data_IF_005404735826
#
_entry.id   IF_005404735826
#
_cell.length_a   1.000
_cell.length_b   1.000
_cell.length_c   1.000
_cell.angle_alpha   90.00
_cell.angle_beta   90.00
_cell.angle_gamma   90.00
#
_symmetry.space_group_name_H-M   'P 1'
#
loop_
_entity.id
_entity.type
_entity.pdbx_description
1 polymer ?
#
# COMPACT_ATOMS: atom_id res chain seq x y z
N UNK A 1 -20.26 25.28 -8.70
CA UNK A 1 -20.78 24.04 -8.06
C UNK A 1 -19.85 24.07 -6.72
N UNK A 2 -20.44 23.09 -5.64
CA UNK A 2 -18.94 23.06 -4.39
C UNK A 2 -18.34 21.76 -4.62
N UNK A 3 -16.82 21.95 -4.25
CA UNK A 3 -15.91 21.13 -4.70
C UNK A 3 -16.19 19.94 -4.37
N UNK A 4 -16.27 18.87 -5.01
CA UNK A 4 -16.61 17.46 -4.31
C UNK A 4 -15.41 16.99 -3.83
N UNK A 5 -15.21 16.13 -2.65
CA UNK A 5 -14.20 15.53 -1.70
C UNK A 5 -13.92 14.18 -2.32
N UNK A 6 -12.89 13.59 -2.65
CA UNK A 6 -12.75 11.91 -2.15
C UNK A 6 -12.53 11.37 -1.00
N UNK A 7 -12.44 10.43 -0.62
CA UNK A 7 -11.41 9.81 0.70
C UNK A 7 -11.27 8.65 0.02
N UNK A 8 -9.98 8.51 -0.23
CA UNK A 8 -8.87 7.12 -0.26
C UNK A 8 -8.63 7.11 1.08
N UNK A 9 -9.00 5.26 1.74
CA UNK A 9 -8.26 5.08 2.75
C UNK A 9 -7.63 3.78 2.61
N UNK A 10 -6.00 3.75 2.99
CA UNK A 10 -5.69 2.87 2.45
C UNK A 10 -4.37 2.59 3.03
N UNK A 11 -3.47 1.50 3.11
CA UNK A 11 -2.31 0.82 4.00
C UNK A 11 -0.93 0.77 3.61
N UNK A 12 -0.15 1.27 4.47
CA UNK A 12 1.67 0.99 3.86
C UNK A 12 1.97 2.01 2.94
N UNK A 13 3.10 2.49 3.51
CA UNK A 13 4.33 3.63 2.87
C UNK A 13 5.17 2.76 2.05
N UNK A 14 5.41 1.17 2.62
CA UNK A 14 6.32 0.71 2.22
C UNK A 14 6.06 -0.58 0.85
N UNK A 15 4.74 -0.05 0.89
CA UNK A 15 5.06 -0.59 -0.81
C UNK A 15 4.63 0.14 -1.92
N UNK A 16 5.31 -1.08 -2.91
CA UNK A 16 5.80 -0.58 -4.46
C UNK A 16 4.51 -0.19 -5.06
N UNK A 17 3.21 0.05 -4.62
CA UNK A 17 2.07 0.22 -5.20
C UNK A 17 1.19 1.19 -4.60
N UNK A 18 1.95 1.58 -3.58
CA UNK A 18 0.93 2.73 -2.98
C UNK A 18 0.72 4.20 -3.00
N UNK A 19 1.81 4.51 -3.71
CA UNK A 19 1.60 5.69 -4.47
C UNK A 19 0.74 5.87 -6.02
N UNK A 20 0.38 4.41 -6.51
CA UNK A 20 -0.06 4.31 -7.80
C UNK A 20 -1.59 4.76 -7.46
N UNK A 21 -2.34 4.34 -5.90
CA UNK A 21 -3.47 4.52 -6.05
C UNK A 21 -4.06 5.81 -5.98
N UNK A 22 -3.46 6.93 -5.35
CA UNK A 22 -3.34 8.50 -5.19
C UNK A 22 -2.92 8.99 -7.17
N UNK A 23 -1.98 8.48 -7.76
CA UNK A 23 -1.68 8.87 -8.92
C UNK A 23 -2.92 8.62 -10.16
N UNK A 24 -3.40 7.86 -10.01
CA UNK A 24 -4.24 6.98 -10.60
C UNK A 24 -5.53 7.89 -10.93
N UNK A 25 -6.19 7.95 -9.45
CA UNK A 25 -7.26 8.85 -9.11
C UNK A 25 -7.16 10.47 -9.50
N UNK A 26 -5.87 11.10 -8.91
CA UNK A 26 -5.73 12.34 -9.62
C UNK A 26 -5.43 12.56 -10.84
N UNK A 27 -4.75 11.38 -11.72
CA UNK A 27 -4.95 11.19 -13.46
C UNK A 27 -6.63 11.72 -13.58
N UNK A 28 -7.00 10.72 -13.25
CA UNK A 28 -8.72 10.65 -14.10
C UNK A 28 -9.27 12.07 -13.25
N UNK A 29 -9.13 12.83 -12.18
CA UNK A 29 -9.46 13.81 -11.93
C UNK A 29 -9.55 14.93 -12.70
N UNK A 30 -7.77 15.02 -12.97
CA UNK A 30 -7.24 16.13 -14.08
C UNK A 30 -7.81 15.77 -15.81
N UNK A 31 -8.18 14.62 -16.36
CA UNK A 31 -8.45 14.61 -17.02
C UNK A 31 -10.03 15.09 -17.01
N UNK A 32 -11.10 14.86 -16.00
CA UNK A 32 -12.48 15.54 -16.24
C UNK A 32 -12.53 16.76 -16.45
N UNK A 33 -11.74 17.13 -15.96
CA UNK A 33 -11.85 19.06 -15.33
C UNK A 33 -12.48 19.10 -14.36
N UNK A 34 -12.96 18.39 -13.29
CA UNK A 34 -14.32 18.40 -12.53
C UNK A 34 -13.43 18.95 -11.12
N UNK A 35 -14.53 20.06 -10.59
CA UNK A 35 -13.86 20.25 -9.56
C UNK A 35 -13.86 19.42 -7.92
N UNK A 36 -12.72 18.60 -8.00
CA UNK A 36 -12.55 17.16 -7.03
C UNK A 36 -11.20 17.51 -6.54
N UNK A 37 -11.44 17.14 -5.20
CA UNK A 37 -9.92 17.19 -4.36
C UNK A 37 -10.11 15.68 -3.72
N UNK A 38 -8.79 15.22 -3.53
CA UNK A 38 -8.30 14.20 -2.56
C UNK A 38 -7.75 13.76 -1.73
N UNK A 39 -8.31 12.88 -0.67
CA UNK A 39 -8.21 13.07 0.95
C UNK A 39 -8.00 12.08 1.36
N UNK A 40 -6.56 11.70 1.50
CA UNK A 40 -6.13 10.34 1.35
C UNK A 40 -5.59 9.74 3.46
N UNK A 41 -6.39 9.42 3.91
CA UNK A 41 -6.06 8.31 5.28
C UNK A 41 -5.27 7.21 4.93
N UNK A 42 -3.75 7.71 5.57
CA UNK A 42 -2.93 5.88 5.51
C UNK A 42 -2.22 6.17 6.27
N UNK A 43 -2.12 4.44 6.67
CA UNK A 43 -1.69 4.16 8.12
C UNK A 43 -0.46 3.28 7.38
N UNK A 44 0.47 3.15 8.59
CA UNK A 44 1.36 1.61 8.63
C UNK A 44 1.72 0.89 9.64
N UNK A 45 0.08 0.35 9.91
CA UNK A 45 -0.33 -0.31 11.56
C UNK A 45 0.09 -1.21 11.55
N UNK A 46 0.56 -2.15 10.03
CA UNK A 46 1.03 -3.37 9.54
C UNK A 46 2.65 -3.46 9.84
N UNK A 47 3.28 -2.45 10.16
CA UNK A 47 4.69 -2.24 10.53
C UNK A 47 5.53 -3.09 11.63
N UNK A 48 4.74 -2.32 13.04
CA UNK A 48 5.31 -2.94 14.23
C UNK A 48 5.05 -4.20 14.72
N UNK A 49 5.87 -4.45 15.40
CA UNK A 49 5.30 -6.31 15.93
C UNK A 49 5.01 -5.99 17.08
N UNK A 50 4.51 -4.12 17.61
CA UNK A 50 4.11 -3.70 19.10
C UNK A 50 2.47 -3.35 18.15
N UNK A 51 1.54 -4.44 19.03
CA UNK A 51 0.19 -4.18 18.58
C UNK A 51 -0.24 -2.80 19.33
N UNK A 52 0.15 -2.06 20.02
CA UNK A 52 -0.60 -0.94 20.17
C UNK A 52 0.18 0.64 19.53
N UNK A 53 0.96 0.22 19.22
CA UNK A 53 1.54 1.12 17.82
C UNK A 53 0.97 0.69 16.49
N UNK A 54 0.30 -0.55 16.41
CA UNK A 54 -0.09 -0.62 15.20
C UNK A 54 -2.16 -0.01 15.08
N UNK A 55 -1.95 -0.03 16.29
CA UNK A 55 -3.65 0.39 17.04
C UNK A 55 -3.76 1.65 16.46
N UNK A 56 -2.81 2.24 17.37
CA UNK A 56 -2.41 3.90 17.34
C UNK A 56 -2.18 4.84 15.81
N UNK A 57 -2.12 3.63 15.31
CA UNK A 57 -1.99 3.91 13.30
C UNK A 57 -2.99 3.87 12.68
N UNK A 58 -3.80 2.96 13.10
CA UNK A 58 -5.18 2.69 12.41
C UNK A 58 -5.79 4.03 12.94
N UNK A 59 -5.74 4.00 13.74
CA UNK A 59 -6.76 5.20 14.42
C UNK A 59 -6.61 6.34 13.44
N UNK A 60 -5.87 6.91 12.41
CA UNK A 60 -6.05 7.46 11.38
C UNK A 60 -7.59 7.33 10.35
N UNK A 61 -8.06 6.12 10.04
CA UNK A 61 -9.36 5.84 9.76
C UNK A 61 -10.24 6.14 10.39
N UNK A 62 -10.36 6.83 12.15
CA UNK A 62 -11.32 7.41 12.90
C UNK A 62 -11.46 8.78 12.46
N UNK A 63 -10.40 9.22 11.93
CA UNK A 63 -10.47 10.97 11.59
C UNK A 63 -11.49 11.67 10.94
N UNK A 64 -11.84 10.98 9.81
CA UNK A 64 -13.18 11.46 8.67
C UNK A 64 -14.10 10.54 8.93
N UNK A 65 -15.40 11.50 9.31
CA UNK A 65 -16.50 11.96 9.22
C UNK A 65 -16.80 11.23 7.27
N UNK A 66 -17.05 10.39 6.87
CA UNK A 66 -17.48 9.91 6.12
C UNK A 66 -18.45 10.03 5.19
N UNK A 67 -19.40 10.39 6.11
CA UNK A 67 -20.46 11.81 5.08
C UNK A 67 -20.34 12.57 4.66
N UNK A 68 -19.43 13.04 5.06
CA UNK A 68 -19.12 14.56 4.56
C UNK A 68 -18.41 14.22 3.20
N UNK A 69 -17.92 13.23 2.68
CA UNK A 69 -17.58 13.14 1.73
C UNK A 69 -18.27 12.64 0.30
N UNK A 70 -18.21 13.37 -0.84
CA UNK A 70 -18.82 12.65 -2.18
C UNK A 70 -18.93 11.35 -2.67
N UNK A 71 -17.75 10.85 -2.27
CA UNK A 71 -17.07 9.36 -2.67
C UNK A 71 -15.94 8.67 -1.51
N UNK A 72 -16.12 7.49 -1.41
CA UNK A 72 -15.29 6.61 -1.10
C UNK A 72 -14.12 5.79 -2.04
N UNK A 73 -13.42 5.47 -2.00
CA UNK A 73 -12.32 4.69 -2.21
C UNK A 73 -11.96 4.01 -1.26
N UNK A 74 -11.80 2.49 -1.15
CA UNK A 74 -11.02 1.84 -0.08
C UNK A 74 -9.93 0.99 -0.95
N UNK A 75 -8.80 0.73 -0.08
CA UNK A 75 -7.70 -0.37 -0.46
C UNK A 75 -7.52 -0.70 0.96
N UNK A 76 -8.12 -1.93 1.35
CA UNK A 76 -7.64 -2.61 2.23
C UNK A 76 -6.83 -4.03 2.66
N UNK A 77 -6.10 -4.10 1.51
CA UNK A 77 -5.73 -5.82 1.65
C UNK A 77 -4.51 -5.40 2.40
N UNK A 78 -4.36 -5.38 2.94
CA UNK A 78 -3.22 -4.65 3.88
C UNK A 78 -3.45 -4.53 5.42
N UNK A 79 -4.51 -4.65 5.35
CA UNK A 79 -4.95 -4.25 7.03
C UNK A 79 -4.95 -5.62 7.57
N UNK A 80 -3.86 -6.32 8.44
CA UNK A 80 -4.14 -7.09 9.56
C UNK A 80 -4.85 -7.34 10.08
N UNK A 81 -5.58 -6.57 10.68
CA UNK A 81 -6.86 -6.71 11.83
C UNK A 81 -8.16 -6.60 11.71
N UNK A 82 -8.82 -7.78 11.58
CA UNK A 82 -9.98 -7.95 11.11
C UNK A 82 -11.10 -7.09 12.09
N UNK A 83 -10.92 -6.36 13.25
CA UNK A 83 -11.50 -5.71 14.04
C UNK A 83 -11.75 -4.18 13.22
N UNK A 84 -9.98 -3.84 12.30
CA UNK A 84 -9.66 -2.26 11.90
C UNK A 84 -10.86 -2.56 10.58
N UNK A 85 -10.84 -3.88 10.09
CA UNK A 85 -11.01 -3.91 8.90
C UNK A 85 -12.71 -3.95 8.75
N UNK A 86 -13.46 -4.71 9.56
CA UNK A 86 -14.80 -4.35 10.23
C UNK A 86 -15.65 -2.99 10.29
N UNK A 87 -14.36 -2.09 11.03
CA UNK A 87 -14.97 -0.78 11.35
C UNK A 87 -14.55 0.22 10.56
N UNK A 88 -13.91 0.14 9.23
CA UNK A 88 -13.64 0.83 7.89
C UNK A 88 -15.08 0.60 6.83
N UNK A 89 -15.32 -0.95 6.70
CA UNK A 89 -16.35 -1.10 6.21
C UNK A 89 -17.71 -0.57 6.99
N UNK A 90 -17.46 -0.58 7.99
CA UNK A 90 -18.96 -0.29 8.94
C UNK A 90 -19.35 1.25 8.39
N UNK A 91 -18.35 1.85 8.90
CA UNK A 91 -18.01 3.41 8.74
C UNK A 91 -18.43 4.08 7.25
N UNK A 92 -17.59 3.47 6.32
CA UNK A 92 -18.41 3.10 4.72
C UNK A 92 -19.52 3.13 4.33
N UNK A 93 -20.57 1.89 5.02
CA UNK A 93 -21.50 1.69 4.64
C UNK A 93 -22.58 2.66 5.57
N UNK A 94 -21.99 2.97 6.44
CA UNK A 94 -22.83 4.26 7.18
C UNK A 94 -22.72 5.62 6.67
N UNK A 95 -22.10 5.75 5.85
CA UNK A 95 -22.22 6.94 5.19
C UNK A 95 -22.86 7.57 4.07
N UNK A 96 -23.12 6.23 3.90
CA UNK A 96 -24.59 6.56 2.66
C UNK A 96 -24.04 6.98 1.00
N UNK A 97 -22.55 6.94 1.08
CA UNK A 97 -21.91 7.66 -0.14
C UNK A 97 -21.53 6.18 -1.10
N UNK A 98 -21.70 6.58 -2.23
CA UNK A 98 -20.85 5.76 -3.11
C UNK A 98 -19.43 4.97 -3.26
N UNK A 99 -19.45 4.46 -2.41
CA UNK A 99 -18.40 3.17 -1.93
C UNK A 99 -17.69 2.31 -3.19
N UNK A 100 -16.14 3.12 -3.47
CA UNK A 100 -15.62 1.16 -4.43
C UNK A 100 -14.30 0.93 -3.73
N UNK A 101 -14.32 -0.32 -4.16
CA UNK A 101 -13.13 -1.03 -3.04
C UNK A 101 -12.02 -1.48 -4.15
N UNK A 102 -10.76 -1.23 -4.25
CA UNK A 102 -9.73 -1.71 -5.19
C UNK A 102 -9.51 -3.15 -4.43
N UNK A 103 -8.89 -4.09 -5.43
CA UNK A 103 -8.44 -5.24 -5.14
C UNK A 103 -9.32 -6.44 -4.27
N UNK A 104 -9.62 -5.86 -3.11
CA UNK A 104 -10.54 -6.54 -2.78
C UNK A 104 -12.38 -6.60 -2.91
N UNK A 105 -12.86 -7.12 -3.30
CA UNK A 105 -13.97 -7.65 -2.72
C UNK A 105 -15.10 -7.90 -1.43
N UNK A 106 -15.86 -6.16 -1.27
CA UNK A 106 -16.10 -6.11 -0.14
C UNK A 106 -18.05 -5.90 -0.04
N UNK A 107 -18.54 -6.95 -0.39
CA UNK A 107 -19.80 -7.35 -0.21
C UNK A 107 -20.49 -6.56 -1.00
N UNK A 108 -21.18 -5.38 -0.77
CA UNK A 108 -22.20 -4.61 -1.44
C UNK A 108 -21.51 -3.62 -2.39
N UNK A 109 -20.11 -2.96 -2.06
CA UNK A 109 -19.48 -2.09 -2.61
C UNK A 109 -19.03 -2.28 -4.29
N UNK A 110 -18.57 -0.95 -4.83
CA UNK A 110 -18.08 -1.39 -6.04
C UNK A 110 -16.78 -2.09 -5.92
N UNK A 111 -16.96 -2.91 -6.91
CA UNK A 111 -15.22 -3.38 -6.89
C UNK A 111 -14.46 -3.22 -8.14
N UNK A 112 -12.96 -2.73 -8.40
CA UNK A 112 -12.69 -2.84 -8.82
C UNK A 112 -10.67 -3.64 -9.15
N UNK A 113 -10.44 -4.13 -10.02
CA UNK A 113 -9.40 -4.88 -9.81
C UNK A 113 -8.59 -5.52 -10.96
N UNK A 114 -8.06 -6.53 -10.53
CA UNK A 114 -7.36 -7.19 -11.95
C UNK A 114 -8.64 -8.49 -11.72
N UNK A 115 -8.58 -8.92 -13.46
CA UNK A 115 -8.92 -10.69 -13.20
C UNK A 115 -8.02 -11.64 -12.93
N UNK A 116 -7.79 -11.92 -11.71
CA UNK A 116 -6.60 -12.61 -10.95
C UNK A 116 -6.85 -14.06 -11.62
N UNK A 117 -8.44 -14.34 -10.94
CA UNK A 117 -8.65 -15.77 -11.85
C UNK A 117 -8.40 -15.96 -13.26
N UNK A 118 -9.03 -15.71 -14.05
CA UNK A 118 -8.80 -15.68 -15.38
C UNK A 118 -7.29 -15.27 -15.98
N UNK A 119 -6.26 -14.52 -15.53
CA UNK A 119 -4.99 -14.31 -15.68
C UNK A 119 -3.95 -15.70 -14.89
N UNK A 120 -4.72 -16.58 -14.02
CA UNK A 120 -3.50 -17.91 -13.79
C UNK A 120 -4.17 -18.21 -14.54
N UNK A 121 -5.19 -18.31 -14.65
CA UNK A 121 -5.98 -19.92 -15.79
C UNK A 121 -5.17 -20.00 -16.83
N UNK A 122 -4.91 -18.99 -17.59
CA UNK A 122 -4.07 -18.26 -18.72
C UNK A 122 -2.64 -19.00 -18.75
N UNK A 123 -1.75 -18.85 -17.31
CA UNK A 123 -0.54 -18.79 -16.84
C UNK A 123 0.01 -20.41 -16.85
N UNK A 124 -0.79 -20.93 -16.05
CA UNK A 124 -1.17 -23.07 -16.16
C UNK A 124 -1.26 -23.20 -17.49
N UNK A 125 -2.49 -22.87 -18.12
CA UNK A 125 -2.52 -23.27 -19.76
C UNK A 125 -1.31 -22.94 -20.35
N UNK A 126 -0.83 -21.77 -20.55
CA UNK A 126 0.65 -22.10 -21.39
C UNK A 126 1.61 -23.08 -20.75
N UNK A 127 1.98 -23.28 -19.62
CA UNK A 127 2.75 -23.80 -19.08
C UNK A 127 1.93 -25.56 -19.38
N UNK A 128 1.26 -25.91 -19.32
CA UNK A 128 0.75 -27.06 -19.93
C UNK A 128 0.57 -27.41 -21.46
N UNK A 129 0.18 -26.54 -21.54
CA UNK A 129 -0.44 -26.79 -23.36
C UNK A 129 1.15 -26.56 -24.40
N UNK A 130 1.59 -25.29 -23.78
CA UNK A 130 2.89 -25.13 -24.51
C UNK A 130 4.18 -25.86 -24.54
N UNK A 131 4.29 -26.36 -23.21
CA UNK A 131 5.40 -26.53 -22.51
C UNK A 131 5.41 -27.72 -22.28
N UNK A 132 4.37 -28.59 -22.24
CA UNK A 132 3.82 -30.08 -21.58
C UNK A 132 4.39 -30.16 -20.17
N UNK A 133 4.21 -29.40 -19.39
CA UNK A 133 3.83 -29.44 -18.27
C UNK A 133 2.78 -30.05 -17.17
N UNK A 134 2.90 -30.80 -16.35
CA UNK A 134 2.40 -32.14 -15.85
C UNK A 134 2.34 -32.29 -14.61
N UNK A 135 3.61 -31.68 -13.62
CA UNK A 135 3.61 -31.38 -12.14
C UNK A 135 4.05 -30.19 -12.08
N UNK A 136 3.51 -29.25 -11.36
CA UNK A 136 2.93 -28.25 -10.71
C UNK A 136 3.40 -28.22 -9.46
N UNK A 137 4.48 -26.82 -8.59
CA UNK A 137 4.23 -26.59 -7.30
C UNK A 137 3.71 -25.36 -7.95
N UNK A 138 3.27 -24.79 -6.76
CA UNK A 138 2.52 -23.39 -6.41
C UNK A 138 2.83 -22.71 -5.18
N UNK A 139 3.43 -21.91 -5.41
CA UNK A 139 3.97 -20.86 -4.49
C UNK A 139 2.47 -19.76 -3.98
N UNK A 140 1.82 -19.66 -3.53
CA UNK A 140 0.66 -18.72 -3.02
C UNK A 140 0.91 -17.67 -1.96
N UNK A 141 -0.05 -16.78 -2.13
CA UNK A 141 0.04 -15.81 -0.89
C UNK A 141 -0.94 -16.08 0.50
N UNK A 142 -1.05 -15.38 1.25
CA UNK A 142 -1.97 -15.88 2.35
C UNK A 142 -3.58 -16.24 2.21
N UNK A 143 -3.72 -17.04 2.76
CA UNK A 143 -5.53 -17.73 2.59
C UNK A 143 -6.26 -16.55 2.79
N UNK A 144 -6.32 -15.51 3.71
CA UNK A 144 -6.71 -14.58 3.65
C UNK A 144 -7.03 -14.00 2.68
N UNK A 145 -5.96 -13.68 2.12
CA UNK A 145 -6.00 -12.79 0.76
C UNK A 145 -7.03 -12.67 -0.63
N UNK A 146 -7.74 -12.45 -0.48
CA UNK A 146 -8.64 -12.01 -1.88
C UNK A 146 -8.17 -12.63 -3.00
N UNK A 147 -6.92 -11.22 -3.61
CA UNK A 147 -6.36 -11.99 -4.78
C UNK A 147 -5.84 -13.31 -5.26
N UNK A 148 -4.97 -13.41 -4.22
CA UNK A 148 -4.18 -15.02 -3.87
C UNK A 148 -5.17 -16.07 -3.98
N UNK A 149 -6.18 -16.25 -3.13
CA UNK A 149 -7.73 -17.05 -3.58
C UNK A 149 -7.88 -17.24 -4.90
N UNK A 150 -8.53 -15.76 -5.48
CA UNK A 150 -8.62 -15.95 -7.16
C UNK A 150 -7.36 -16.92 -8.04
N UNK A 151 -6.42 -16.07 -7.70
CA UNK A 151 -4.90 -16.45 -8.64
C UNK A 151 -5.40 -18.30 -8.45
N UNK A 152 -5.36 -18.97 -6.89
CA UNK A 152 -5.31 -20.08 -6.81
C UNK A 152 -6.26 -21.07 -7.26
N UNK A 153 -7.48 -20.30 -7.43
CA UNK A 153 -8.70 -21.16 -8.01
C UNK A 153 -8.78 -21.15 -9.11
N UNK A 154 -8.03 -20.14 -10.20
CA UNK A 154 -7.62 -20.22 -11.60
C UNK A 154 -6.85 -21.21 -12.47
N UNK A 155 -5.82 -21.61 -10.93
CA UNK A 155 -4.84 -22.49 -11.73
C UNK A 155 -5.18 -24.03 -11.02
N UNK A 156 -6.30 -24.36 -10.23
CA UNK A 156 -6.95 -25.56 -9.74
C UNK A 156 -8.12 -25.65 -10.53
N UNK A 157 -9.14 -24.81 -10.80
CA UNK A 157 -10.17 -25.23 -11.88
C UNK A 157 -9.66 -25.99 -13.47
N UNK A 158 -8.18 -24.69 -13.82
CA UNK A 158 -7.61 -25.28 -14.86
C UNK A 158 -6.98 -26.46 -14.98
N UNK A 159 -6.42 -27.05 -13.87
CA UNK A 159 -5.99 -28.04 -13.42
C UNK A 159 -6.74 -29.77 -13.60
N UNK A 160 -8.10 -29.05 -12.64
CA UNK A 160 -9.51 -30.14 -12.82
C UNK A 160 -9.88 -30.45 -14.45
N UNK A 161 -10.18 -29.38 -15.07
CA UNK A 161 -10.18 -29.08 -16.52
C UNK A 161 -10.02 -30.59 -17.51
N UNK A 162 -8.35 -30.43 -16.94
CA UNK A 162 -7.86 -31.03 -18.02
C UNK A 162 -7.11 -32.32 -17.11
N UNK A 163 -7.23 -32.60 -16.21
CA UNK A 163 -6.93 -33.89 -15.37
C UNK A 163 -5.77 -33.62 -14.96
N UNK A 164 -4.78 -32.80 -14.46
CA UNK A 164 -3.58 -32.49 -14.07
C UNK A 164 -3.95 -32.40 -12.47
N UNK A 165 -3.22 -33.73 -12.18
CA UNK A 165 -2.71 -33.55 -10.22
C UNK A 165 -1.87 -32.86 -9.77
N UNK A 166 -2.97 -31.45 -8.74
CA UNK A 166 -2.58 -31.08 -7.70
C UNK A 166 -2.87 -31.65 -6.73
N UNK A 167 -2.13 -31.95 -5.75
CA UNK A 167 -2.08 -32.08 -4.35
C UNK A 167 -2.16 -30.78 -3.63
N UNK A 168 -2.46 -31.28 -2.32
CA UNK A 168 -2.40 -30.17 -1.20
C UNK A 168 -0.41 -30.14 -0.76
N UNK A 169 -0.14 -30.91 -1.16
CA UNK A 169 1.41 -31.19 -0.33
C UNK A 169 2.31 -30.23 -1.75
N UNK A 170 1.11 -29.99 -2.99
CA UNK A 170 2.06 -29.48 -4.02
C UNK A 170 1.71 -27.83 -4.01
N UNK A 171 1.45 -27.34 -2.41
CA UNK A 171 0.90 -25.91 -2.66
C UNK A 171 1.59 -25.25 -1.37
N UNK A 172 2.42 -24.31 -1.50
CA UNK A 172 2.83 -23.43 -0.32
C UNK A 172 2.12 -22.65 -0.01
N UNK A 173 1.41 -22.18 1.20
CA UNK A 173 1.09 -21.17 1.58
C UNK A 173 1.84 -19.74 2.23
N UNK A 174 2.37 -18.96 1.76
CA UNK A 174 3.20 -17.93 2.26
C UNK A 174 2.51 -16.71 2.52
N UNK A 175 3.31 -15.58 2.30
CA UNK A 175 3.74 -14.32 1.85
C UNK A 175 3.92 -13.84 0.39
N UNK A 176 3.99 -12.42 0.27
CA UNK A 176 4.30 -11.97 -1.11
C UNK A 176 5.67 -11.70 -1.41
N UNK A 177 6.49 -11.91 0.16
CA UNK A 177 8.00 -11.54 -0.30
C UNK A 177 9.36 -12.46 -0.12
N UNK A 178 10.28 -12.20 -0.51
CA UNK A 178 11.51 -12.98 -1.16
C UNK A 178 11.65 -14.31 -0.17
N UNK A 179 11.09 -13.42 1.30
CA UNK A 179 11.51 -14.75 2.47
C UNK A 179 10.68 -16.06 2.21
N UNK A 180 9.36 -15.17 2.00
CA UNK A 180 8.45 -16.54 1.96
C UNK A 180 8.36 -17.51 0.09
N UNK A 181 9.37 -16.77 -0.56
CA UNK A 181 9.59 -17.40 -1.87
C UNK A 181 10.68 -18.80 -1.17
N UNK A 182 11.94 -18.86 -0.32
CA UNK A 182 12.86 -18.99 -0.02
C UNK A 182 12.81 -20.27 0.57
N UNK A 183 11.52 -20.07 1.90
CA UNK A 183 11.06 -20.82 2.69
C UNK A 183 10.18 -21.91 1.94
N UNK A 184 8.88 -21.14 1.07
CA UNK A 184 8.52 -22.33 0.44
C UNK A 184 8.63 -22.78 -0.51
N UNK A 185 10.48 -22.86 -1.36
CA UNK A 185 11.18 -24.09 -2.15
C UNK A 185 11.54 -24.97 -1.45
N UNK A 186 12.23 -24.43 -0.17
CA UNK A 186 12.81 -25.01 0.68
C UNK A 186 11.86 -26.20 1.21
N UNK A 187 10.44 -25.75 1.74
CA UNK A 187 9.37 -26.96 1.71
C UNK A 187 8.67 -27.74 1.28
N UNK A 188 8.65 -27.40 -0.35
CA UNK A 188 8.58 -28.27 -1.46
C UNK A 188 9.40 -28.95 -1.22
N UNK A 189 10.86 -28.75 -1.83
CA UNK A 189 12.21 -29.29 -2.15
C UNK A 189 11.89 -30.93 -1.02
N UNK A 190 12.09 -30.17 0.44
CA UNK A 190 12.08 -31.11 1.43
C UNK A 190 10.93 -32.41 1.57
N UNK A 191 9.96 -31.32 0.85
CA UNK A 191 9.03 -32.89 0.93
C UNK A 191 8.84 -33.98 -0.44
N UNK A 192 9.25 -33.22 -1.42
CA UNK A 192 9.50 -34.06 -3.01
C UNK A 192 10.45 -34.81 -3.19
N UNK A 193 11.63 -34.21 -2.90
CA UNK A 193 12.95 -34.56 -3.42
C UNK A 193 13.25 -34.59 -4.80
N UNK A 194 12.64 -33.98 -5.54
CA UNK A 194 12.05 -34.17 -6.81
C UNK A 194 11.74 -32.67 -7.37
N UNK A 195 12.11 -32.10 -8.55
CA UNK A 195 11.69 -31.34 -9.13
C UNK A 195 10.51 -31.42 -9.94
N UNK A 196 9.50 -30.23 -9.27
CA UNK A 196 8.37 -30.00 -10.89
C UNK A 196 8.57 -29.91 -12.18
N UNK A 197 7.95 -30.17 -13.43
CA UNK A 197 8.50 -29.28 -14.40
C UNK A 197 7.72 -27.87 -14.23
N UNK A 198 7.15 -26.99 -13.02
CA UNK A 198 7.17 -26.14 -13.55
C UNK A 198 6.47 -25.71 -11.69
N UNK A 199 6.90 -24.31 -11.57
CA UNK A 199 6.81 -23.47 -10.27
C UNK A 199 5.88 -22.52 -11.09
N UNK A 200 4.83 -22.00 -10.38
CA UNK A 200 4.07 -21.01 -10.43
C UNK A 200 3.94 -20.37 -9.40
N UNK A 201 4.61 -18.91 -9.16
CA UNK A 201 4.31 -17.92 -8.13
C UNK A 201 3.71 -17.09 -7.56
N UNK A 202 3.26 -16.93 -6.88
CA UNK A 202 2.03 -15.94 -6.15
C UNK A 202 2.81 -14.28 -6.55
N UNK A 203 3.88 -13.79 -6.69
CA UNK A 203 4.21 -12.97 -7.80
C UNK A 203 6.04 -12.57 -8.16
N UNK A 204 6.55 -11.96 -8.55
CA UNK A 204 7.71 -11.87 -8.98
C UNK A 204 8.73 -11.86 -8.01
N UNK A 205 8.55 -11.37 -6.81
CA UNK A 205 9.29 -11.61 -5.74
C UNK A 205 9.03 -12.85 -5.08
N UNK A 206 8.41 -13.58 -5.39
CA UNK A 206 8.72 -15.07 -4.69
C UNK A 206 9.24 -15.94 -5.78
N UNK A 207 8.90 -15.50 -7.26
CA UNK A 207 9.43 -16.10 -8.34
C UNK A 207 11.28 -16.06 -8.51
N UNK A 208 11.84 -14.92 -8.13
CA UNK A 208 12.93 -14.58 -8.20
C UNK A 208 13.66 -15.04 -6.81
N UNK A 209 12.83 -15.00 -5.56
CA UNK A 209 13.43 -16.33 -4.56
C UNK A 209 13.77 -17.36 -4.48
N UNK A 210 12.83 -18.21 -5.38
CA UNK A 210 13.08 -19.68 -5.60
C UNK A 210 13.80 -19.83 -6.90
N UNK A 211 14.59 -18.73 -7.94
CA UNK A 211 15.32 -19.15 -8.59
C UNK A 211 16.56 -19.06 -7.92
N UNK A 212 16.84 -18.52 -6.81
CA UNK A 212 17.86 -18.04 -5.86
C UNK A 212 18.36 -19.26 -5.34
N UNK A 213 17.06 -19.78 -4.71
CA UNK A 213 17.13 -21.47 -3.84
C UNK A 213 17.45 -22.24 -4.46
N UNK A 214 17.15 -22.37 -5.89
CA UNK A 214 17.30 -23.87 -6.60
C UNK A 214 18.72 -23.38 -7.08
N UNK A 215 18.87 -22.09 -7.73
CA UNK A 215 20.22 -21.62 -7.92
C UNK A 215 21.37 -22.00 -7.37
N UNK A 216 21.04 -22.23 -5.72
CA UNK A 216 22.10 -22.64 -4.64
C UNK A 216 22.43 -24.18 -4.90
N UNK A 217 21.35 -24.85 -5.43
CA UNK A 217 20.98 -26.40 -5.70
C UNK A 217 21.30 -27.21 -6.85
N UNK A 218 21.96 -25.90 -7.50
CA UNK A 218 22.84 -26.48 -9.12
C UNK A 218 21.58 -26.54 -9.72
N UNK A 219 20.74 -26.14 -9.47
CA UNK A 219 19.25 -26.06 -10.49
C UNK A 219 18.66 -24.75 -10.85
N UNK A 220 18.32 -24.73 -12.42
CA UNK A 220 18.31 -23.58 -12.86
C UNK A 220 16.90 -22.94 -13.93
N UNK A 221 16.48 -22.49 -13.91
CA UNK A 221 15.17 -21.98 -14.89
C UNK A 221 15.93 -21.38 -16.35
N UNK A 222 15.28 -21.59 -17.38
CA UNK A 222 14.46 -22.69 -17.60
C UNK A 222 14.57 -24.01 -17.78
N UNK A 223 15.98 -24.69 -18.04
CA UNK A 223 16.35 -25.89 -18.00
C UNK A 223 15.90 -27.10 -17.48
N UNK A 224 15.82 -27.16 -15.88
CA UNK A 224 15.52 -27.75 -14.91
C UNK A 224 14.50 -27.92 -14.64
N UNK A 225 13.44 -26.81 -14.68
CA UNK A 225 12.21 -26.69 -14.49
C UNK A 225 11.69 -24.92 -14.90
N UNK A 226 10.31 -25.08 -15.42
CA UNK A 226 9.94 -23.44 -15.41
C UNK A 226 9.33 -23.06 -14.18
N UNK A 227 9.51 -21.31 -14.58
CA UNK A 227 9.04 -20.20 -13.66
C UNK A 227 8.49 -19.45 -14.18
N UNK A 228 6.89 -18.83 -13.46
CA UNK A 228 6.72 -17.77 -13.48
C UNK A 228 5.97 -16.95 -12.36
N UNK A 229 6.19 -15.47 -12.32
CA UNK A 229 5.57 -14.60 -11.36
C UNK A 229 4.69 -14.16 -11.70
N UNK A 230 4.10 -13.04 -10.90
CA UNK A 230 3.38 -11.89 -11.33
C UNK A 230 3.65 -10.31 -10.97
N UNK A 231 2.86 -9.29 -11.25
CA UNK A 231 2.43 -8.10 -11.06
C UNK A 231 4.09 -6.80 -12.16
N UNK A 232 4.72 -7.79 -12.79
CA UNK A 232 5.86 -7.15 -13.93
C UNK A 232 6.81 -6.57 -12.49
N UNK A 233 7.01 -6.39 -11.62
CA UNK A 233 8.21 -6.07 -11.11
C UNK A 233 9.26 -5.28 -12.33
N UNK A 234 10.11 -4.40 -11.94
CA UNK A 234 11.44 -4.32 -12.60
C UNK A 234 12.39 -4.98 -12.51
N UNK A 235 12.79 -5.55 -11.33
CA UNK A 235 13.29 -6.61 -11.05
C UNK A 235 13.39 -8.01 -11.70
N UNK A 236 12.16 -8.09 -11.61
CA UNK A 236 11.95 -9.63 -12.82
C UNK A 236 12.47 -9.61 -14.42
N UNK A 237 12.09 -8.65 -14.82
CA UNK A 237 12.65 -7.84 -15.70
C UNK A 237 14.35 -7.91 -15.97
N UNK A 238 15.04 -7.88 -15.01
CA UNK A 238 16.34 -7.65 -15.31
C UNK A 238 16.68 -8.62 -14.95
N UNK A 239 16.56 -9.50 -13.77
CA UNK A 239 16.86 -11.00 -13.54
C UNK A 239 17.17 -12.26 -14.62
N UNK A 240 18.12 -12.81 -14.44
CA UNK A 240 18.56 -13.54 -15.26
C UNK A 240 17.99 -14.93 -14.91
N UNK A 241 17.53 -16.02 -15.22
CA UNK A 241 16.46 -15.68 -16.71
C UNK A 241 15.78 -14.17 -16.21
N UNK A 242 15.12 -13.88 -17.45
CA UNK A 242 13.91 -12.57 -17.29
C UNK A 242 12.80 -13.39 -16.97
N UNK A 243 12.27 -13.01 -15.79
CA UNK A 243 10.63 -13.72 -15.26
C UNK A 243 9.86 -13.74 -15.89
N UNK A 244 9.17 -14.69 -16.64
CA UNK A 244 8.08 -14.62 -17.19
C UNK A 244 6.43 -14.29 -15.89
N UNK A 245 6.17 -13.26 -16.45
CA UNK A 245 5.10 -12.68 -15.11
C UNK A 245 3.81 -12.55 -16.19
N UNK A 246 2.78 -12.19 -15.09
CA UNK A 246 1.31 -11.16 -15.32
C UNK A 246 1.48 -9.63 -15.54
N UNK A 247 1.58 -8.61 -16.28
CA UNK A 247 1.62 -7.53 -16.01
C UNK A 247 0.42 -6.87 -16.26
N UNK A 248 0.41 -5.82 -15.20
CA UNK A 248 -0.60 -4.80 -15.28
C UNK A 248 -0.32 -3.58 -15.31
N UNK A 249 -1.42 -2.45 -15.34
CA UNK A 249 -1.11 -1.11 -14.99
C UNK A 249 -1.23 -0.85 -13.43
N UNK A 250 -0.66 0.27 -13.19
CA UNK A 250 -0.61 -0.19 -11.34
C UNK A 250 -1.77 0.74 -11.18
N UNK A 251 -1.62 1.90 -11.64
CA UNK A 251 -2.50 3.26 -11.45
C UNK A 251 -3.55 2.83 -12.54
N UNK A 252 -3.87 1.99 -12.82
CA UNK A 252 -5.39 1.55 -13.42
C UNK A 252 -6.38 1.17 -12.65
N UNK A 253 -6.50 0.18 -11.77
CA UNK A 253 -7.07 0.22 -10.85
C UNK A 253 -7.91 1.43 -9.80
N UNK A 254 -7.05 2.23 -9.72
CA UNK A 254 -7.48 3.33 -8.90
C UNK A 254 -7.63 4.32 -9.83
N UNK A 255 -7.72 4.81 -11.27
CA UNK A 255 -8.04 5.17 -11.94
C UNK A 255 -9.38 4.81 -12.47
N UNK A 256 -9.78 3.43 -12.90
CA UNK A 256 -10.68 3.25 -12.81
C UNK A 256 -11.97 3.05 -11.92
N UNK A 257 -11.45 2.59 -10.39
CA UNK A 257 -11.79 3.62 -9.32
C UNK A 257 -12.43 4.64 -9.33
N UNK A 258 -11.96 6.29 -9.72
CA UNK A 258 -12.06 7.35 -9.98
C UNK A 258 -13.40 7.32 -10.63
N UNK A 259 -13.19 6.50 -11.96
CA UNK A 259 -14.20 6.90 -13.36
C UNK A 259 -15.35 6.26 -12.53
N UNK A 260 -15.25 5.05 -11.74
CA UNK A 260 -16.71 4.62 -11.63
C UNK A 260 -17.57 5.79 -10.57
N UNK A 261 -16.56 6.45 -9.42
CA UNK A 261 -17.37 7.28 -8.76
C UNK A 261 -17.97 8.47 -10.02
N UNK A 262 -17.25 8.79 -10.36
CA UNK A 262 -17.73 10.08 -11.75
C UNK A 262 -19.19 9.81 -12.42
N UNK A 263 -19.22 8.06 -13.13
CA UNK A 263 -20.09 7.48 -13.62
C UNK A 263 -21.74 7.44 -12.66
N UNK A 264 -20.86 7.46 -11.43
CA UNK A 264 -22.23 7.07 -10.41
C UNK A 264 -22.91 9.11 -10.06
N UNK A 265 -21.88 9.46 -10.34
CA UNK A 265 -22.19 10.84 -9.75
C UNK A 265 -23.01 11.72 -10.95
N UNK A 266 -22.53 11.25 -12.45
CA UNK A 266 -23.33 11.45 -13.13
C UNK A 266 -24.65 10.70 -13.86
N UNK A 267 -25.37 9.64 -12.54
CA UNK A 267 -26.61 8.80 -12.45
C UNK A 267 -26.20 7.38 -13.41
N UNK A 268 -25.04 6.93 -14.12
CA UNK A 268 -25.18 6.56 -15.32
C UNK A 268 -25.06 4.98 -14.22
N UNK A 269 -25.43 3.76 -15.00
CA UNK A 269 -25.70 2.36 -14.24
C UNK A 269 -24.33 2.13 -15.29
N UNK A 270 -23.30 1.55 -12.92
CA UNK A 270 -21.97 1.07 -13.47
C UNK A 270 -22.21 -0.30 -12.99
N UNK A 271 -21.52 -1.31 -13.75
CA UNK A 271 -21.32 -2.43 -13.59
C UNK A 271 -20.87 -2.75 -12.10
N UNK A 272 -21.46 -3.69 -10.81
CA UNK A 272 -20.45 -3.74 -9.39
C UNK A 272 -19.22 -4.66 -9.88
N UNK A 273 -19.07 -5.01 -10.63
CA UNK A 273 -17.51 -5.42 -10.84
C UNK A 273 -16.88 -4.98 -12.02
N UNK A 274 -15.43 -4.75 -12.09
CA UNK A 274 -14.46 -3.66 -12.87
C UNK A 274 -13.24 -4.01 -13.10
N UNK A 275 -13.23 -4.84 -14.22
CA UNK A 275 -11.99 -5.04 -14.20
C UNK A 275 -10.91 -4.75 -15.03
N UNK A 276 -9.32 -4.03 -14.63
CA UNK A 276 -8.41 -3.72 -15.32
C UNK A 276 -7.77 -4.84 -15.86
N UNK A 277 -6.96 -4.37 -17.57
CA UNK A 277 -6.40 -5.61 -18.46
C UNK A 277 -5.06 -6.10 -17.59
N UNK A 278 -4.69 -6.63 -18.04
CA UNK A 278 -3.76 -7.53 -17.97
C UNK A 278 -3.09 -7.88 -19.34
N UNK A 279 -1.63 -7.87 -19.34
CA UNK A 279 -0.69 -8.25 -20.12
C UNK A 279 -0.29 -9.64 -20.13
N UNK A 280 0.42 -11.13 -20.61
CA UNK A 280 1.27 -12.20 -20.67
C UNK A 280 2.26 -11.84 -21.00
N UNK A 281 3.64 -11.84 -20.39
CA UNK A 281 4.89 -11.43 -20.64
C UNK A 281 5.65 -12.96 -21.11
N UNK A 282 5.50 -13.41 -21.76
CA UNK A 282 6.22 -14.49 -21.98
C UNK A 282 7.81 -14.49 -21.90
N UNK A 283 8.70 -15.16 -20.91
CA UNK A 283 10.12 -14.43 -20.98
C UNK A 283 11.09 -16.16 -20.76
N UNK A 284 12.48 -15.62 -20.47
CA UNK A 284 13.40 -16.65 -20.53
C UNK A 284 13.06 -17.55 -19.73
N UNK A 285 12.03 -17.57 -18.54
CA UNK A 285 12.08 -18.38 -17.01
C UNK A 285 10.77 -19.61 -17.62
N UNK A 286 9.94 -19.05 -18.59
CA UNK A 286 9.23 -20.57 -19.01
C UNK A 286 10.09 -20.87 -20.57
N UNK A 287 11.39 -20.59 -20.69
CA UNK A 287 11.53 -20.85 -22.11
C UNK A 287 11.06 -20.24 -23.49
N UNK A 288 10.64 -19.00 -23.38
CA UNK A 288 9.91 -18.23 -24.38
C UNK A 288 10.21 -16.89 -24.92
N UNK A 289 11.07 -16.81 -24.40
CA UNK A 289 11.57 -15.67 -24.04
C UNK A 289 12.85 -15.45 -24.88
N UNK A 290 14.02 -14.42 -25.19
CA UNK A 290 14.81 -14.05 -25.39
C UNK A 290 15.70 -12.81 -24.72
N UNK A 291 15.21 -12.98 -23.31
CA UNK A 291 15.58 -12.00 -22.50
C UNK A 291 14.55 -10.34 -22.48
N UNK A 292 14.63 -9.67 -21.73
CA UNK A 292 14.10 -8.58 -21.50
C UNK A 292 14.52 -7.36 -22.41
N UNK A 293 13.28 -6.87 -23.13
CA UNK A 293 13.69 -5.93 -23.91
C UNK A 293 13.88 -4.54 -22.56
N UNK A 294 13.75 -4.48 -21.93
CA UNK A 294 14.27 -3.51 -21.20
C UNK A 294 15.67 -2.62 -20.91
N UNK A 295 15.45 -1.75 -20.99
CA UNK A 295 16.65 -0.75 -20.75
C UNK A 295 17.76 -0.61 -19.30
N UNK A 296 18.11 -1.70 -19.56
CA UNK A 296 18.48 -1.92 -17.63
C UNK A 296 19.73 -0.45 -17.92
N UNK A 297 20.33 0.43 -18.23
CA UNK A 297 21.15 1.22 -17.96
C UNK A 297 21.02 2.59 -17.46
N UNK A 298 19.01 2.71 -17.90
CA UNK A 298 18.12 3.61 -17.60
C UNK A 298 17.46 3.14 -16.81
N UNK A 299 17.58 2.35 -16.33
CA UNK A 299 17.02 1.65 -14.91
C UNK A 299 18.27 1.64 -14.06
N UNK A 300 19.19 1.79 -14.15
CA UNK A 300 20.53 1.37 -12.97
C UNK A 300 20.77 3.18 -12.57
N UNK A 301 20.80 4.10 -14.08
CA UNK A 301 20.30 5.23 -13.58
C UNK A 301 19.74 5.63 -12.57
N UNK A 302 18.13 5.58 -12.81
CA UNK A 302 17.21 5.94 -11.81
C UNK A 302 17.49 5.10 -10.58
N UNK A 303 17.84 3.95 -10.49
CA UNK A 303 18.36 3.39 -8.85
C UNK A 303 19.13 4.26 -8.33
N UNK A 304 20.12 4.94 -9.50
CA UNK A 304 21.56 5.60 -8.50
C UNK A 304 20.71 6.57 -8.00
N UNK A 305 20.38 7.47 -9.02
CA UNK A 305 19.54 8.66 -8.17
C UNK A 305 18.83 9.00 -6.95
N UNK A 306 17.84 7.86 -7.67
CA UNK A 306 17.18 7.28 -6.02
C UNK A 306 18.00 7.27 -5.03
N UNK A 307 18.89 6.35 -5.33
CA UNK A 307 19.87 6.77 -3.75
C UNK A 307 20.40 7.83 -3.61
N UNK A 308 20.90 8.35 -4.53
CA UNK A 308 21.67 9.88 -4.00
C UNK A 308 20.62 10.60 -3.06
N UNK A 309 19.23 10.98 -4.31
CA UNK A 309 18.31 11.75 -3.02
C UNK A 309 17.75 10.80 -2.05
N UNK A 310 18.17 9.71 -1.84
CA UNK A 310 17.55 8.93 -0.44
C UNK A 310 18.82 9.11 0.89
N UNK A 311 19.46 9.35 0.09
CA UNK A 311 21.07 9.55 1.46
C UNK A 311 20.81 11.10 1.99
N UNK A 312 20.69 12.30 0.83
CA UNK A 312 20.58 13.61 0.77
C UNK A 312 19.11 13.80 1.73
N UNK A 313 18.12 13.25 1.77
CA UNK A 313 17.16 12.85 2.77
C UNK A 313 16.87 12.66 3.94
N UNK A 314 17.97 11.49 3.62
CA UNK A 314 17.97 11.06 5.30
C UNK A 314 18.91 11.88 6.40
N UNK A 315 20.15 12.43 5.36
CA UNK A 315 20.71 13.42 6.51
C UNK A 315 20.26 14.73 6.64
N UNK A 316 19.45 15.64 6.34
CA UNK A 316 18.58 16.55 6.64
C UNK A 316 17.03 15.52 7.72
N UNK A 317 17.10 14.61 7.70
CA UNK A 317 15.99 14.23 9.02
C UNK A 317 16.64 13.64 9.96
N UNK A 318 18.04 13.52 9.53
CA UNK A 318 18.80 13.22 10.99
C UNK A 318 19.48 14.22 11.25
N UNK A 319 19.68 15.82 10.86
CA UNK A 319 20.11 16.68 11.37
C UNK A 319 18.72 17.11 12.20
N UNK A 320 17.84 16.89 11.47
CA UNK A 320 15.84 17.71 12.21
C UNK A 320 16.07 16.62 13.59
N UNK A 321 16.07 15.73 13.76
CA UNK A 321 15.95 14.63 14.81
C UNK A 321 17.07 15.36 16.24
N UNK A 322 18.41 15.42 15.49
CA UNK A 322 19.33 16.16 16.75
C UNK A 322 18.91 17.81 17.02
N UNK A 323 18.27 17.97 16.28
CA UNK A 323 18.00 19.32 16.38
C UNK A 323 16.81 19.33 17.75
N UNK A 324 15.63 18.74 17.48
CA UNK A 324 14.47 18.24 17.96
C UNK A 324 14.68 17.70 19.96
N UNK A 325 16.07 16.84 19.53
CA UNK A 325 16.17 16.43 20.90
C UNK A 325 17.15 17.20 22.01
N UNK A 326 17.15 18.36 21.74
CA UNK A 326 17.22 19.79 22.17
C UNK A 326 16.62 20.27 22.75
N UNK A 327 15.37 20.54 22.25
CA UNK A 327 14.10 21.38 22.49
C UNK A 327 13.67 20.84 23.56
N UNK A 328 12.84 21.74 24.11
CA UNK A 328 12.30 21.88 25.34
C UNK A 328 11.00 21.62 25.74
N UNK A 329 10.34 21.58 24.65
CA UNK A 329 9.21 22.11 24.30
C UNK A 329 8.37 21.82 22.60
N UNK A 330 7.08 21.48 22.93
CA UNK A 330 6.59 21.08 21.23
C UNK A 330 7.04 22.46 20.42
N UNK A 331 6.92 23.53 20.82
CA UNK A 331 6.68 25.14 20.55
C UNK A 331 8.65 24.79 19.77
N UNK A 332 9.05 24.91 20.54
CA UNK A 332 10.76 24.56 19.86
C UNK A 332 10.97 23.79 18.81
N UNK A 333 10.86 22.35 18.51
CA UNK A 333 10.35 21.27 18.33
C UNK A 333 9.95 21.67 16.54
N UNK A 334 9.05 22.76 16.79
CA UNK A 334 8.32 23.45 15.62
C UNK A 334 9.02 24.15 14.57
N UNK A 335 10.29 24.58 15.25
CA UNK A 335 10.88 25.71 14.56
C UNK A 335 11.98 24.26 13.64
N UNK A 336 11.98 23.48 13.90
CA UNK A 336 13.15 22.17 13.32
C UNK A 336 12.58 21.71 12.10
N UNK A 337 11.09 21.39 12.16
CA UNK A 337 10.62 21.26 11.03
C UNK A 337 11.28 21.72 9.32
N UNK A 338 10.96 23.07 9.21
CA UNK A 338 10.80 23.86 8.18
C UNK A 338 12.07 23.38 7.02
N UNK A 339 13.38 23.26 7.79
CA UNK A 339 14.56 22.45 6.92
C UNK A 339 14.22 21.32 6.44
N UNK A 340 13.43 20.62 6.69
CA UNK A 340 13.25 19.43 6.00
C UNK A 340 12.02 19.50 4.84
N UNK A 341 11.33 20.44 5.09
CA UNK A 341 10.36 20.50 3.92
C UNK A 341 10.39 20.29 2.55
N UNK A 342 11.17 21.63 2.00
CA UNK A 342 11.76 21.48 0.80
C UNK A 342 12.06 20.27 0.23
N UNK A 343 13.17 19.69 1.33
CA UNK A 343 12.76 17.88 0.16
C UNK A 343 11.07 17.08 0.38
N UNK A 344 10.79 17.44 0.52
CA UNK A 344 9.62 17.12 0.69
C UNK A 344 8.81 17.40 -0.75
N UNK A 345 9.02 17.86 -1.34
CA UNK A 345 8.33 18.66 -2.54
C UNK A 345 7.17 18.63 -2.82
N UNK A 346 6.28 19.24 -1.31
CA UNK A 346 5.27 19.41 -0.88
C UNK A 346 4.80 20.72 -1.08
N UNK A 347 3.38 21.19 -1.34
CA UNK A 347 2.87 22.53 -1.46
C UNK A 347 2.71 23.17 0.10
N UNK A 348 2.18 22.45 0.77
CA UNK A 348 2.14 23.05 2.35
C UNK A 348 2.02 21.58 3.22
N UNK A 349 2.37 22.18 4.78
CA UNK A 349 2.52 21.37 5.58
C UNK A 349 2.21 21.78 7.20
N UNK A 350 1.09 20.69 7.40
CA UNK A 350 0.14 21.44 8.82
C UNK A 350 0.10 20.37 9.60
N UNK A 351 0.28 20.67 11.22
CA UNK A 351 0.83 19.89 12.36
C UNK A 351 -0.84 19.91 13.28
N UNK A 352 -1.34 19.13 13.35
CA UNK A 352 -2.10 19.36 14.22
C UNK A 352 -2.46 18.41 15.84
N UNK A 353 -2.25 19.05 16.62
CA UNK A 353 -2.24 18.23 17.98
C UNK A 353 -3.04 18.38 18.97
N UNK A 354 -3.67 17.14 19.64
CA UNK A 354 -4.06 17.30 20.67
C UNK A 354 -4.06 18.34 21.94
N UNK A 355 -5.22 19.40 22.33
CA UNK A 355 -4.93 20.49 23.18
C UNK A 355 -4.55 20.19 24.52
N UNK A 356 -4.21 19.07 24.83
CA UNK A 356 -4.28 18.10 26.50
C UNK A 356 -2.71 17.74 26.44
N UNK A 357 -2.07 17.73 25.20
CA UNK A 357 -0.82 16.92 24.87
C UNK A 357 0.35 17.25 26.34
N UNK A 358 0.00 18.63 26.94
CA UNK A 358 0.87 18.70 27.76
C UNK A 358 0.38 18.15 29.63
N UNK A 359 -0.85 17.88 29.20
CA UNK A 359 -1.23 16.57 30.39
C UNK A 359 -0.64 15.57 30.40
N UNK A 360 -0.32 14.37 29.20
CA UNK A 360 -0.04 13.50 29.04
C UNK A 360 1.44 13.38 29.39
N UNK A 361 2.64 14.10 29.15
CA UNK A 361 3.57 14.07 29.78
C UNK A 361 3.71 14.09 31.50
N UNK A 362 2.94 14.21 31.96
CA UNK A 362 2.72 13.68 33.93
C UNK A 362 2.59 12.48 33.80
N UNK A 363 1.25 12.10 33.08
CA UNK A 363 0.85 10.17 33.60
C UNK A 363 2.02 9.60 32.78
N UNK A 364 2.31 10.29 31.68
CA UNK A 364 3.53 9.24 31.38
C UNK A 364 5.03 8.47 31.75
N UNK A 365 4.87 9.84 32.64
CA UNK A 365 5.96 9.85 33.81
C UNK A 365 5.57 8.67 35.09
N UNK A 366 4.48 8.71 35.01
CA UNK A 366 3.73 7.63 36.05
C UNK A 366 3.70 6.94 35.85
N UNK A 367 3.41 6.02 34.16
CA UNK A 367 3.25 4.46 33.83
C UNK A 367 4.24 3.67 33.39
N UNK A 368 5.60 4.18 33.69
CA UNK A 368 6.43 3.06 33.11
C UNK A 368 6.31 1.70 33.98
N UNK A 369 5.41 1.21 33.69
CA UNK A 369 5.20 -0.43 34.34
C UNK A 369 5.42 -0.99 33.05
N UNK A 370 6.17 -1.58 32.39
CA UNK A 370 6.79 -2.34 31.13
C UNK A 370 5.83 -3.63 30.94
N UNK A 371 5.08 -4.09 32.17
CA UNK A 371 4.43 -5.64 32.63
C UNK A 371 2.57 -5.48 32.55
N UNK A 372 2.29 -4.67 31.31
CA UNK A 372 0.46 -5.26 30.89
C UNK A 372 0.81 -5.83 29.82
N UNK A 373 0.32 -7.04 29.76
CA UNK A 373 -0.16 -7.70 28.55
C UNK A 373 -1.11 -6.82 27.74
N UNK A 374 -0.74 -6.96 26.76
CA UNK A 374 -2.38 -6.35 26.07
C UNK A 374 -3.17 -6.95 25.88
N UNK A 375 -4.23 -6.72 26.89
CA UNK A 375 -5.74 -7.57 26.89
C UNK A 375 -6.54 -7.35 25.52
N UNK A 376 -6.98 -8.28 25.23
CA UNK A 376 -7.46 -8.59 23.89
C UNK A 376 -8.88 -8.38 23.77
N UNK A 377 -9.14 -7.67 24.60
CA UNK A 377 -10.97 -6.97 24.54
C UNK A 377 -10.60 -5.56 24.26
N UNK A 378 -11.28 -5.51 22.62
CA UNK A 378 -11.91 -4.81 22.05
C UNK A 378 -10.83 -3.58 21.35
N UNK A 379 -10.59 -2.79 20.44
CA UNK A 379 -10.49 -1.83 19.68
C UNK A 379 -11.02 -0.47 20.27
N UNK A 380 -10.39 -0.06 21.60
CA UNK A 380 -11.24 1.27 22.39
C UNK A 380 -9.95 1.80 21.96
N UNK A 381 -10.32 2.22 20.29
CA UNK A 381 -9.88 3.19 20.07
C UNK A 381 -10.01 4.45 20.57
N UNK A 382 -9.31 5.10 21.20
CA UNK A 382 -9.74 6.42 21.26
C UNK A 382 -9.37 7.23 20.52
N UNK A 383 -10.80 8.02 20.01
CA UNK A 383 -10.66 8.57 18.74
C UNK A 383 -10.07 10.10 18.53
N UNK A 384 -9.80 10.68 17.71
CA UNK A 384 -9.49 12.23 17.64
C UNK A 384 -10.26 12.83 18.97
N UNK A 385 -9.86 13.62 19.62
CA UNK A 385 -10.23 14.71 20.62
C UNK A 385 -11.02 15.89 19.87
N UNK A 386 -12.56 15.74 20.37
CA UNK A 386 -13.39 17.01 19.54
C UNK A 386 -12.34 18.19 19.14
N UNK A 387 -11.15 18.82 19.90
CA UNK A 387 -10.90 20.05 20.48
C UNK A 387 -9.03 19.46 20.16
N UNK A 388 -8.97 20.22 18.80
CA UNK A 388 -7.47 19.77 18.48
C UNK A 388 -6.95 21.36 18.09
N UNK A 389 -5.72 21.40 18.35
CA UNK A 389 -5.03 22.80 17.52
C UNK A 389 -4.38 22.17 16.62
N UNK A 390 -3.99 23.39 15.90
CA UNK A 390 -3.13 23.62 14.94
C UNK A 390 -1.96 24.43 15.12
N UNK A 391 -0.85 23.65 15.36
CA UNK A 391 0.49 23.95 15.96
C UNK A 391 1.47 24.38 15.41
N UNK A 392 1.54 24.13 13.95
CA UNK A 392 2.43 24.29 12.88
C UNK A 392 1.27 24.14 11.23
N UNK A 393 2.48 25.27 10.34
CA UNK A 393 1.53 24.97 9.18
C UNK A 393 2.65 25.92 8.76
N UNK A 394 2.71 25.25 7.32
CA UNK A 394 4.22 25.66 6.20
C UNK A 394 3.27 25.58 5.28
N UNK A 395 3.25 27.06 4.42
CA UNK A 395 2.89 26.80 2.99
C UNK A 395 3.50 28.08 2.26
N UNK A 396 3.53 27.82 1.06
CA UNK A 396 4.04 28.74 0.08
C UNK A 396 5.79 28.76 0.70
N UNK A 397 6.28 28.15 0.79
CA UNK A 397 8.26 27.98 1.39
C UNK A 397 8.06 29.10 2.54
N UNK A 398 7.61 29.20 3.43
CA UNK A 398 7.09 29.58 4.60
C UNK A 398 6.56 28.85 5.81
N UNK A 399 6.69 29.20 6.90
CA UNK A 399 6.56 29.13 8.18
C UNK A 399 4.98 30.02 8.03
N UNK A 400 4.04 29.65 8.90
CA UNK A 400 2.73 30.83 9.64
C UNK A 400 2.84 30.82 10.43
N UNK A 401 3.41 32.22 11.14
CA UNK A 401 2.96 32.34 12.53
C UNK A 401 1.23 32.24 12.84
N UNK A 402 0.82 31.17 13.85
CA UNK A 402 -0.51 30.95 14.26
C UNK A 402 -0.28 31.07 15.61
N UNK A 403 -0.83 31.90 16.00
CA UNK A 403 -2.11 31.75 16.85
C UNK A 403 -2.60 30.76 17.23
N UNK A 404 -2.29 29.88 18.07
CA UNK A 404 -2.70 28.73 18.18
C UNK A 404 -4.17 28.47 17.39
N UNK A 405 -4.84 28.34 16.83
CA UNK A 405 -6.08 27.64 16.15
C UNK A 405 -6.47 26.75 16.49
N UNK A 406 -7.66 26.83 16.79
CA UNK A 406 -8.73 25.73 17.23
C UNK A 406 -9.16 24.84 15.79
N UNK A 407 -8.96 23.36 15.27
CA UNK A 407 -9.58 22.88 13.95
C UNK A 407 -10.63 22.68 14.37
N UNK A 408 -11.98 23.77 13.32
CA UNK A 408 -12.87 22.92 13.33
C UNK A 408 -13.30 21.77 12.42
N UNK A 409 -13.43 20.50 12.44
CA UNK A 409 -13.26 19.01 11.55
C UNK A 409 -12.22 18.78 11.72
N UNK A 410 -11.71 18.18 10.41
CA UNK A 410 -10.17 17.31 9.78
C UNK A 410 -9.53 18.39 9.14
N UNK A 411 -10.04 19.56 8.87
CA UNK A 411 -9.22 20.13 8.20
C UNK A 411 -9.00 21.85 8.39
N UNK A 412 -7.25 22.47 8.46
CA UNK A 412 -7.69 23.29 8.37
C UNK A 412 -8.15 24.76 7.74
N UNK A 413 -8.90 25.36 7.95
CA UNK A 413 -9.55 26.15 6.48
C UNK A 413 -8.24 27.65 6.23
N UNK A 414 -7.62 26.75 5.73
CA UNK A 414 -6.62 27.96 5.00
C UNK A 414 -7.12 28.13 3.43
N UNK A 415 -7.24 29.13 3.14
CA UNK A 415 -7.41 29.33 1.69
C UNK A 415 -8.52 28.47 0.75
N UNK A 416 -9.45 28.30 -0.14
CA UNK A 416 -10.12 27.67 -0.46
C UNK A 416 -9.20 26.56 -1.60
N UNK A 417 -9.10 25.40 -1.28
CA UNK A 417 -8.29 24.62 -1.80
C UNK A 417 -8.58 24.56 -3.79
N UNK A 418 -7.74 24.61 -4.21
CA UNK A 418 -8.24 24.60 -5.82
C UNK A 418 -8.46 22.89 -6.06
N UNK A 419 -8.99 22.83 -7.29
CA UNK A 419 -9.06 21.24 -7.38
C UNK A 419 -8.07 20.57 -8.28
N UNK A 420 -8.27 19.44 -7.94
CA UNK A 420 -7.14 18.11 -8.54
C UNK A 420 -5.87 18.53 -7.41
N UNK A 421 -6.28 18.61 -5.96
CA UNK A 421 -5.25 19.00 -5.28
C UNK A 421 -5.29 17.39 -4.27
N UNK A 422 -4.23 17.01 -3.81
CA UNK A 422 -4.35 15.95 -2.48
C UNK A 422 -3.55 16.21 -1.28
N UNK A 423 -4.64 15.60 -0.10
CA UNK A 423 -4.31 15.40 0.70
C UNK A 423 -4.12 14.61 1.59
N UNK A 424 -2.74 14.76 2.34
CA UNK A 424 -2.75 13.30 2.70
C UNK A 424 -2.44 13.43 4.36
N UNK A 425 -3.32 13.06 4.88
CA UNK A 425 -3.57 12.53 6.11
C UNK A 425 -2.98 11.37 7.06
N UNK A 426 -2.02 11.73 7.97
CA UNK A 426 -0.94 10.57 8.46
C UNK A 426 -1.17 10.59 10.20
N UNK A 427 -0.59 9.68 10.96
CA UNK A 427 -1.48 9.73 12.67
C UNK A 427 -0.05 10.19 13.47
N UNK A 428 -0.32 10.87 13.95
CA UNK A 428 1.09 11.25 15.17
C UNK A 428 0.53 10.74 16.75
N UNK A 429 1.33 10.11 17.10
CA UNK A 429 1.10 8.88 18.25
C UNK A 429 2.19 8.60 18.82
N UNK A 430 2.07 8.63 20.41
CA UNK A 430 3.13 7.59 21.01
C UNK A 430 2.83 6.37 21.76
N UNK A 431 3.49 5.45 21.71
CA UNK A 431 2.88 3.99 21.55
C UNK A 431 1.58 4.29 21.42
N UNK A 432 0.25 3.60 21.67
CA UNK A 432 -0.46 3.63 22.02
C UNK A 432 -1.18 4.51 21.41
N UNK A 433 -1.57 6.04 21.90
CA UNK A 433 -2.12 7.04 22.20
C UNK A 433 -1.63 8.11 20.75
N UNK A 434 -2.82 8.21 20.26
CA UNK A 434 -3.03 9.11 19.34
C UNK A 434 -2.70 10.79 20.27
N UNK A 435 -1.58 11.00 19.57
CA UNK A 435 -1.70 12.81 19.91
C UNK A 435 -1.97 13.43 19.18
N UNK A 436 -1.96 13.63 18.01
CA UNK A 436 -2.94 14.23 16.56
C UNK A 436 -2.40 13.69 15.32
N UNK A 437 -2.04 14.50 14.40
CA UNK A 437 -2.13 14.30 12.67
C UNK A 437 -1.39 15.18 11.89
N UNK A 438 -0.55 14.98 10.71
CA UNK A 438 -0.60 15.96 9.49
C UNK A 438 -1.14 15.57 8.52
N UNK A 439 -0.78 16.78 8.09
CA UNK A 439 -1.71 16.97 6.91
C UNK A 439 -0.71 17.72 6.17
N UNK A 440 -0.85 16.53 4.87
CA UNK A 440 0.23 17.36 3.72
C UNK A 440 -0.32 17.48 2.44
N UNK A 441 -0.23 18.53 1.42
CA UNK A 441 -0.67 18.81 0.53
C UNK A 441 -0.05 18.82 -0.87
N UNK A 442 -0.24 18.15 -1.90
CA UNK A 442 0.30 17.23 -2.80
C UNK A 442 1.32 16.80 -2.45
N UNK A 443 0.87 15.51 -2.19
CA UNK A 443 2.19 14.81 -1.46
C UNK A 443 2.42 13.53 -2.25
N UNK A 444 1.46 12.98 -3.05
CA UNK A 444 1.82 11.53 -3.82
C UNK A 444 3.31 11.06 -3.86
N UNK A 445 4.58 12.01 -4.32
CA UNK A 445 6.15 12.49 -4.41
C UNK A 445 6.23 11.32 -3.58
N UNK A 446 5.51 11.77 -1.94
CA UNK A 446 6.40 11.16 -0.64
C UNK A 446 6.11 9.72 -0.74
N UNK A 447 4.68 9.87 -0.70
CA UNK A 447 4.62 8.17 -1.18
C UNK A 447 5.07 6.89 -1.92
N UNK A 448 5.91 7.39 -2.92
CA UNK A 448 6.59 6.78 -3.51
C UNK A 448 8.33 6.83 -3.29
N UNK A 449 8.47 7.99 -2.57
CA UNK A 449 9.92 8.06 -2.14
C UNK A 449 10.27 7.16 -1.00
N UNK A 450 9.22 6.81 -0.22
CA UNK A 450 9.07 6.31 1.41
C UNK A 450 10.03 7.64 2.50
N UNK A 451 10.11 8.57 1.90
CA UNK A 451 10.79 9.39 2.17
C UNK A 451 10.01 10.07 3.92
N UNK A 452 8.51 9.75 3.19
CA UNK A 452 7.74 9.97 4.62
C UNK A 452 7.54 9.65 6.18
N UNK A 453 7.78 8.33 5.92
CA UNK A 453 8.25 6.97 6.96
C UNK A 453 8.97 7.85 7.76
N UNK A 454 10.00 8.22 7.33
CA UNK A 454 11.50 8.53 8.05
C UNK A 454 11.12 10.02 9.09
N UNK A 455 10.22 10.72 8.11
CA UNK A 455 9.79 12.02 9.25
C UNK A 455 8.52 12.13 10.11
N UNK A 456 7.93 10.99 9.59
CA UNK A 456 6.60 10.53 10.19
C UNK A 456 7.17 9.90 11.45
N UNK A 457 7.82 9.22 11.60
CA UNK A 457 8.84 8.56 12.51
C UNK A 457 9.97 9.68 13.60
N UNK A 458 10.26 10.58 12.84
CA UNK A 458 11.11 11.56 13.77
C UNK A 458 10.20 12.87 14.19
N UNK A 459 9.25 13.13 13.84
CA UNK A 459 7.68 13.62 14.43
C UNK A 459 7.32 13.36 15.76
#
# INVERSE_FOLDING_TARGET
MDMRKVALITDGWRRLFTYALPAGILQRIRETGEDVNLYIFNSTGNWSRDAGYNRAEYNIYNLPELSDFDGIILELNNISSPAVLADVISNAKRSGRPVVSIANELGDFYYVGIDNYSAMKQVIAHLHEVHDCKKFWLLVGAQDNYESSCRLQGMLDYAKEHKIKIDKDDIWYGSFDYKSGLEGYKHLWDRHKELPDAVICINDNVAVAVCEAAAQMGFHAPDDFRITGFDNFDKAGFYTPSITTVGHIREEAAYQGMDVLLRLWAGENVPKYNFTETEMLWQESCGCGKGSSRDARAHLKDQIMYSVESEEFDEEVLSMEAEMMQCNTVEEMMYCIPQCIPSLKCDAMYIVLDDHLNAYKKEAEKSIHLDAAPSDEGFDVHGYPRKMQMTFAYERDQRLDLDRQEVDGIFPTFDYPKPGQDFLFLPLHFGERTVGYVVIRNAVYLMEKQSMFKIMNAL
#
